data_IF_226454469030
#
_entry.id   IF_226454469030
#
_cell.length_a   1.000
_cell.length_b   1.000
_cell.length_c   1.000
_cell.angle_alpha   90.00
_cell.angle_beta   90.00
_cell.angle_gamma   90.00
#
_symmetry.space_group_name_H-M   'P 1'
#
loop_
_entity.id
_entity.type
_entity.pdbx_description
1 polymer ?
#
# COMPACT_ATOMS: atom_id res chain seq x y z
N UNK A 1 -38.31 39.30 -2.77
CA UNK A 1 -38.39 38.30 -2.89
C UNK A 1 -38.24 37.77 -1.14
N UNK A 2 -36.95 38.29 -0.99
CA UNK A 2 -36.35 38.39 0.45
C UNK A 2 -37.22 38.74 1.73
N UNK A 3 -37.64 39.79 1.31
CA UNK A 3 -38.79 40.65 2.19
C UNK A 3 -40.32 40.42 2.33
N UNK A 4 -40.70 39.60 1.38
CA UNK A 4 -42.11 39.40 1.19
C UNK A 4 -42.56 38.56 2.59
N UNK A 5 -43.46 38.94 2.93
CA UNK A 5 -44.74 38.35 4.54
C UNK A 5 -45.25 37.89 4.09
N UNK A 6 -46.14 36.75 4.86
CA UNK A 6 -47.45 36.29 4.63
C UNK A 6 -48.71 37.58 4.15
N UNK A 7 -48.66 38.59 4.66
CA UNK A 7 -49.65 39.79 4.58
C UNK A 7 -49.41 40.61 3.26
N UNK A 8 -48.41 40.46 2.91
CA UNK A 8 -48.10 40.77 1.40
C UNK A 8 -48.62 39.91 0.35
N UNK A 9 -48.46 38.80 0.32
CA UNK A 9 -49.06 37.20 -0.34
C UNK A 9 -50.72 37.26 -0.32
N UNK A 10 -51.06 37.72 0.59
CA UNK A 10 -52.69 37.78 1.12
C UNK A 10 -53.27 38.75 0.37
N UNK A 11 -52.91 39.89 0.00
CA UNK A 11 -53.22 40.91 -0.92
C UNK A 11 -53.49 40.53 -2.77
N UNK A 12 -52.53 39.49 -2.66
CA UNK A 12 -52.66 39.35 -4.36
C UNK A 12 -53.64 38.36 -4.90
N UNK A 13 -54.01 38.76 -6.45
CA UNK A 13 -55.07 38.58 -6.84
C UNK A 13 -54.41 36.77 -7.27
N UNK A 14 -55.28 35.81 -7.24
CA UNK A 14 -55.07 34.44 -7.99
C UNK A 14 -53.66 34.28 -9.45
N UNK A 15 -53.95 35.48 -10.33
CA UNK A 15 -53.38 35.52 -11.31
C UNK A 15 -51.49 36.02 -11.06
N UNK A 16 -51.79 37.24 -9.88
CA UNK A 16 -50.64 37.25 -9.71
C UNK A 16 -49.52 36.58 -8.39
N UNK A 17 -50.35 35.66 -7.90
CA UNK A 17 -49.80 34.41 -7.13
C UNK A 17 -49.22 33.23 -8.20
N UNK A 18 -50.33 33.26 -9.20
CA UNK A 18 -49.25 32.26 -10.44
C UNK A 18 -48.19 32.87 -10.98
N UNK A 19 -48.48 34.04 -11.36
CA UNK A 19 -46.84 34.26 -11.80
C UNK A 19 -45.29 34.58 -10.72
N UNK A 20 -46.04 35.30 -9.78
CA UNK A 20 -45.29 35.02 -8.50
C UNK A 20 -44.50 33.15 -8.13
N UNK A 21 -45.47 32.42 -8.19
CA UNK A 21 -44.52 31.09 -8.17
C UNK A 21 -43.61 30.75 -9.51
N UNK A 22 -44.35 31.25 -10.49
CA UNK A 22 -43.52 31.00 -12.04
C UNK A 22 -42.00 31.44 -11.19
N UNK A 23 -41.87 32.75 -11.05
CA UNK A 23 -40.88 33.04 -10.56
C UNK A 23 -39.92 32.70 -9.68
N UNK A 24 -40.68 32.57 -8.33
CA UNK A 24 -40.11 31.58 -7.58
C UNK A 24 -39.34 29.95 -7.93
N UNK A 25 -40.13 29.27 -8.81
CA UNK A 25 -39.75 28.16 -9.41
C UNK A 25 -38.47 28.17 -10.39
N UNK A 26 -38.46 29.37 -11.14
CA UNK A 26 -37.02 29.88 -11.68
C UNK A 26 -36.57 30.31 -10.88
N UNK A 27 -36.09 30.74 -10.06
CA UNK A 27 -35.36 30.93 -8.65
C UNK A 27 -34.75 29.82 -8.20
N UNK A 28 -35.51 28.92 -7.74
CA UNK A 28 -35.35 27.50 -7.26
C UNK A 28 -34.42 27.10 -8.31
N UNK A 29 -35.18 26.84 -9.47
CA UNK A 29 -34.26 26.25 -10.85
C UNK A 29 -32.16 26.74 -10.47
N UNK A 30 -32.31 28.14 -10.86
CA UNK A 30 -31.62 28.66 -10.64
C UNK A 30 -30.35 28.97 -9.29
N UNK A 31 -30.78 28.74 -8.16
CA UNK A 31 -30.07 28.20 -6.80
C UNK A 31 -29.91 27.04 -6.93
N UNK A 32 -30.62 26.20 -7.25
CA UNK A 32 -30.00 24.47 -7.26
C UNK A 32 -28.65 24.06 -8.11
N UNK A 33 -28.72 25.07 -9.47
CA UNK A 33 -27.55 24.88 -10.23
C UNK A 33 -26.41 25.04 -9.78
N UNK A 34 -26.60 26.44 -9.47
CA UNK A 34 -25.52 27.18 -8.15
C UNK A 34 -25.45 26.43 -7.24
N UNK A 35 -25.91 25.62 -6.56
CA UNK A 35 -25.73 24.70 -5.29
C UNK A 35 -24.94 23.66 -6.13
N UNK A 36 -25.21 23.24 -7.05
CA UNK A 36 -24.36 21.53 -7.50
C UNK A 36 -23.26 22.30 -7.83
N UNK A 37 -22.92 23.58 -8.81
CA UNK A 37 -21.09 24.17 -9.09
C UNK A 37 -20.68 24.31 -7.85
N UNK A 38 -21.23 24.86 -6.79
CA UNK A 38 -20.32 25.26 -5.65
C UNK A 38 -20.15 23.79 -5.18
N UNK A 39 -21.14 22.99 -4.68
CA UNK A 39 -20.58 21.38 -4.39
C UNK A 39 -19.35 20.75 -5.39
N UNK A 40 -19.32 21.12 -6.39
CA UNK A 40 -18.41 20.51 -7.28
C UNK A 40 -17.41 21.13 -6.76
N UNK A 41 -17.12 22.10 -6.88
CA UNK A 41 -15.89 23.06 -6.27
C UNK A 41 -15.35 23.14 -4.88
N UNK A 42 -16.67 22.57 -4.11
CA UNK A 42 -15.65 22.38 -2.61
C UNK A 42 -15.70 20.91 -2.04
N UNK A 43 -15.90 19.94 -3.15
CA UNK A 43 -15.31 18.80 -3.35
C UNK A 43 -13.89 18.70 -4.43
N UNK A 44 -13.70 19.38 -5.11
CA UNK A 44 -12.31 19.26 -5.43
C UNK A 44 -11.17 19.41 -4.91
N UNK A 45 -11.64 20.93 -4.18
CA UNK A 45 -10.57 21.20 -2.76
C UNK A 45 -10.51 20.13 -1.67
N UNK A 46 -11.80 19.35 -1.56
CA UNK A 46 -11.84 18.52 -0.36
C UNK A 46 -10.34 17.07 0.12
N UNK A 47 -10.82 16.82 -1.42
CA UNK A 47 -9.82 15.57 -2.20
C UNK A 47 -8.42 15.79 -1.82
N UNK A 48 -7.92 16.95 -1.68
CA UNK A 48 -7.01 17.49 -1.29
C UNK A 48 -6.43 17.47 -0.11
N UNK A 49 -7.42 17.71 1.22
CA UNK A 49 -7.22 17.91 2.46
C UNK A 49 -6.85 16.68 3.16
N UNK A 50 -5.61 16.28 3.57
CA UNK A 50 -5.49 14.75 4.78
C UNK A 50 -6.29 14.88 5.88
N UNK A 51 -6.33 13.49 5.86
CA UNK A 51 -6.91 13.25 7.22
C UNK A 51 -6.20 13.57 8.56
N UNK A 52 -6.67 13.65 9.38
CA UNK A 52 -6.21 14.53 11.03
C UNK A 52 -5.34 13.38 11.39
N UNK A 53 -4.16 13.95 11.35
CA UNK A 53 -3.10 12.81 11.98
C UNK A 53 -3.07 13.27 13.41
N UNK A 54 -2.19 11.84 13.57
CA UNK A 54 -2.47 11.04 14.88
C UNK A 54 -1.13 12.15 15.44
N UNK A 55 -1.06 12.66 17.09
CA UNK A 55 -0.27 13.28 17.79
C UNK A 55 1.13 12.76 17.87
N UNK A 56 0.89 11.63 17.54
CA UNK A 56 2.62 10.65 18.09
C UNK A 56 3.57 10.69 16.58
N UNK A 57 2.84 11.41 15.48
CA UNK A 57 3.54 11.69 14.21
C UNK A 57 5.02 12.72 14.17
N UNK A 58 5.51 11.86 13.61
CA UNK A 58 6.89 13.07 13.30
C UNK A 58 6.67 14.09 12.43
N UNK A 59 6.76 15.85 12.78
CA UNK A 59 6.26 16.54 12.24
C UNK A 59 7.57 17.01 11.03
N UNK A 60 7.87 16.51 9.82
CA UNK A 60 8.83 16.92 9.33
C UNK A 60 8.20 16.78 7.81
N UNK A 61 8.79 17.44 6.70
CA UNK A 61 8.67 17.05 5.10
C UNK A 61 10.18 16.02 4.53
N UNK A 62 11.07 15.89 5.58
CA UNK A 62 11.54 15.20 5.08
C UNK A 62 12.21 13.65 5.87
N UNK A 63 12.02 12.57 4.87
CA UNK A 63 12.11 10.95 5.48
C UNK A 63 13.01 11.17 6.35
N UNK A 64 14.61 11.44 6.39
CA UNK A 64 15.60 11.24 6.74
C UNK A 64 15.33 11.15 8.42
N UNK A 65 14.21 12.28 8.46
CA UNK A 65 13.75 12.11 9.95
C UNK A 65 12.30 11.45 10.04
N UNK A 66 12.43 10.57 9.85
CA UNK A 66 11.58 9.10 10.40
C UNK A 66 11.92 8.75 11.41
N UNK A 67 11.33 8.53 12.49
CA UNK A 67 11.98 7.94 13.66
C UNK A 67 11.63 6.64 14.11
N UNK A 68 12.82 6.35 14.50
CA UNK A 68 12.94 4.35 14.45
C UNK A 68 12.63 3.82 15.93
N UNK A 69 11.41 3.35 15.61
CA UNK A 69 10.66 3.05 16.82
C UNK A 69 11.22 1.70 17.28
N UNK A 70 11.64 0.74 16.88
CA UNK A 70 12.36 -0.70 17.06
C UNK A 70 13.17 -1.02 15.47
N UNK A 71 14.01 -2.03 16.57
CA UNK A 71 15.13 -2.56 15.56
C UNK A 71 15.06 -4.35 15.31
N UNK A 72 15.16 -4.90 14.92
CA UNK A 72 15.25 -6.30 15.23
C UNK A 72 16.14 -7.12 14.43
N UNK A 73 17.51 -7.63 14.82
CA UNK A 73 18.39 -8.87 14.02
C UNK A 73 19.56 -8.06 13.85
N UNK A 74 20.61 -8.63 13.33
CA UNK A 74 21.61 -7.70 12.64
C UNK A 74 21.67 -6.59 11.78
N UNK A 75 21.80 -5.63 11.68
CA UNK A 75 21.43 -4.44 11.05
C UNK A 75 22.54 -4.00 10.32
N UNK A 76 23.60 -4.85 10.74
CA UNK A 76 25.33 -4.16 9.97
C UNK A 76 26.10 -4.94 9.53
N UNK A 77 26.03 -6.09 9.66
CA UNK A 77 26.49 -7.11 8.24
C UNK A 77 26.05 -7.29 7.24
N UNK A 78 27.39 -6.95 6.28
CA UNK A 78 27.44 -6.79 4.91
C UNK A 78 27.52 -8.20 4.16
N UNK A 79 27.05 -8.38 2.98
CA UNK A 79 27.25 -10.03 2.23
C UNK A 79 27.64 -8.99 0.67
N UNK A 80 28.43 -10.49 0.33
CA UNK A 80 29.27 -10.27 -1.41
C UNK A 80 27.83 -9.68 -2.10
N UNK A 81 26.92 -10.46 -2.54
CA UNK A 81 26.01 -10.41 -3.45
C UNK A 81 25.04 -9.65 -3.04
N UNK A 82 24.42 -8.74 -4.01
CA UNK A 82 23.29 -7.62 -4.20
C UNK A 82 21.99 -8.88 -4.79
N UNK A 83 21.11 -8.65 -4.16
CA UNK A 83 20.08 -9.34 -4.69
C UNK A 83 19.61 -9.25 -6.29
N UNK A 84 20.03 -8.40 -7.29
CA UNK A 84 20.40 -8.80 -8.68
C UNK A 84 20.88 -9.41 -9.12
N UNK A 85 22.20 -9.63 -8.63
CA UNK A 85 23.13 -10.71 -9.14
C UNK A 85 22.57 -12.13 -8.61
N UNK A 86 21.80 -12.28 -7.68
CA UNK A 86 21.60 -12.93 -6.61
C UNK A 86 20.74 -14.14 -7.69
N UNK A 87 19.38 -13.22 -8.32
CA UNK A 87 18.47 -13.60 -8.73
C UNK A 87 19.01 -14.43 -10.17
N UNK A 88 20.05 -13.49 -10.69
CA UNK A 88 20.50 -14.25 -11.88
C UNK A 88 21.57 -15.75 -11.86
N UNK A 89 22.39 -15.77 -10.57
CA UNK A 89 22.79 -16.80 -10.12
C UNK A 89 22.46 -18.31 -10.12
N UNK A 90 20.86 -17.95 -8.97
CA UNK A 90 20.06 -19.23 -9.48
C UNK A 90 18.87 -19.29 -10.12
N UNK A 91 19.21 -18.93 -11.75
CA UNK A 91 18.90 -18.85 -12.56
C UNK A 91 17.04 -18.66 -12.47
N UNK A 92 17.03 -17.74 -11.65
CA UNK A 92 15.36 -17.47 -10.97
C UNK A 92 14.45 -16.14 -11.77
N UNK A 93 15.35 -15.41 -12.93
CA UNK A 93 14.58 -14.68 -13.48
C UNK A 93 15.31 -14.24 -14.51
N UNK A 94 14.53 -14.17 -15.42
CA UNK A 94 14.89 -13.13 -17.11
C UNK A 94 14.54 -11.88 -17.65
N UNK A 95 15.00 -10.64 -17.13
CA UNK A 95 14.99 -9.18 -17.32
C UNK A 95 14.83 -8.93 -18.65
N UNK A 96 15.81 -9.81 -19.68
CA UNK A 96 15.96 -9.36 -20.83
C UNK A 96 14.81 -9.36 -21.97
N UNK A 97 14.06 -11.12 -21.68
CA UNK A 97 13.12 -11.19 -22.46
C UNK A 97 11.56 -10.31 -21.61
N UNK A 98 11.72 -10.67 -20.43
CA UNK A 98 10.52 -10.06 -19.53
C UNK A 98 10.94 -8.03 -20.10
N UNK A 99 11.33 -7.60 -20.54
CA UNK A 99 11.09 -5.82 -21.14
C UNK A 99 11.11 -6.66 -22.48
N UNK A 100 11.66 -7.65 -23.47
CA UNK A 100 11.15 -7.21 -24.90
C UNK A 100 9.51 -7.95 -24.87
N UNK A 101 9.29 -8.48 -23.94
CA UNK A 101 7.51 -8.88 -23.84
C UNK A 101 6.51 -7.40 -23.15
N UNK A 102 6.59 -7.20 -21.78
CA UNK A 102 6.09 -6.53 -21.13
C UNK A 102 6.28 -4.97 -21.19
N UNK A 103 7.71 -4.20 -21.76
CA UNK A 103 8.68 -3.16 -21.74
C UNK A 103 9.52 -2.99 -20.65
N UNK A 104 10.24 -1.71 -20.30
CA UNK A 104 10.61 -1.24 -19.47
C UNK A 104 10.04 -1.98 -17.72
N UNK A 105 11.16 -2.68 -17.10
CA UNK A 105 10.96 -3.26 -15.92
C UNK A 105 10.17 -4.62 -16.25
N UNK A 106 10.11 -5.28 -17.36
CA UNK A 106 8.94 -6.39 -17.13
C UNK A 106 10.22 -7.46 -17.03
N UNK A 107 9.29 -8.44 -16.56
CA UNK A 107 9.98 -9.86 -16.17
C UNK A 107 9.54 -10.83 -16.18
N UNK A 108 10.66 -11.96 -16.59
CA UNK A 108 9.85 -13.59 -15.96
C UNK A 108 10.72 -14.28 -14.51
N UNK A 109 9.46 -14.61 -13.74
CA UNK A 109 10.35 -15.38 -12.71
C UNK A 109 10.31 -16.87 -13.38
N UNK A 110 10.92 -17.47 -12.83
CA UNK A 110 11.54 -18.51 -13.04
C UNK A 110 12.21 -19.88 -12.09
N UNK A 111 12.18 -21.42 -12.21
CA UNK A 111 12.35 -22.49 -11.39
C UNK A 111 12.33 -21.67 -9.62
N UNK A 112 13.20 -22.03 -9.15
CA UNK A 112 13.15 -21.87 -7.76
C UNK A 112 12.45 -20.53 -7.22
N UNK A 113 12.37 -19.28 -7.50
CA UNK A 113 12.07 -18.21 -7.31
C UNK A 113 10.65 -18.31 -7.32
N UNK A 114 10.11 -18.99 -8.55
CA UNK A 114 7.99 -19.54 -8.49
C UNK A 114 8.14 -19.70 -7.60
N UNK A 115 9.02 -21.01 -6.99
CA UNK A 115 8.21 -21.86 -5.10
C UNK A 115 8.54 -20.82 -4.23
N UNK A 116 9.36 -20.17 -4.01
CA UNK A 116 9.72 -19.67 -3.10
C UNK A 116 8.52 -18.34 -2.91
N UNK A 117 8.04 -17.84 -3.81
CA UNK A 117 7.31 -17.05 -4.29
C UNK A 117 5.88 -17.46 -3.18
N UNK A 118 5.47 -18.81 -4.15
CA UNK A 118 4.27 -19.73 -3.44
C UNK A 118 4.87 -19.98 -1.75
N UNK A 119 5.95 -20.60 -1.87
CA UNK A 119 6.32 -20.37 0.08
C UNK A 119 6.04 -19.51 0.45
N UNK A 120 6.35 -18.19 0.21
CA UNK A 120 5.91 -17.03 0.78
C UNK A 120 4.56 -16.36 1.04
N UNK A 121 4.04 -16.54 -0.21
CA UNK A 121 2.18 -16.64 -0.38
C UNK A 121 0.97 -17.60 0.84
N UNK A 122 1.97 -18.63 0.73
CA UNK A 122 0.82 -19.98 1.72
C UNK A 122 1.78 -19.48 3.19
N UNK A 123 3.16 -19.11 3.82
CA UNK A 123 3.23 -18.80 5.07
C UNK A 123 2.72 -17.39 5.19
N UNK A 124 2.60 -16.40 4.76
CA UNK A 124 1.38 -15.17 5.11
C UNK A 124 -0.32 -15.42 5.21
N UNK A 125 -0.62 -16.38 4.30
CA UNK A 125 -1.91 -16.66 4.59
C UNK A 125 -2.45 -17.49 5.67
N UNK A 126 -1.34 -18.50 5.67
CA UNK A 126 -1.64 -19.16 6.65
C UNK A 126 -1.44 -18.26 8.34
N UNK A 127 -0.50 -17.80 8.51
CA UNK A 127 -0.06 -16.60 9.70
C UNK A 127 -1.29 -15.90 10.09
N UNK A 128 -2.23 -15.28 9.04
CA UNK A 128 -3.14 -14.27 8.78
C UNK A 128 -4.37 -15.10 9.40
N UNK A 129 -4.39 -16.31 8.79
CA UNK A 129 -5.32 -16.98 8.95
C UNK A 129 -5.67 -17.21 10.57
N UNK A 130 -4.48 -17.32 11.03
CA UNK A 130 -4.85 -17.90 12.20
C UNK A 130 -4.81 -17.12 12.94
N UNK A 131 -4.68 -15.76 12.87
CA UNK A 131 -4.98 -14.64 14.06
C UNK A 131 -6.60 -14.42 13.43
N UNK A 132 -7.30 -15.24 12.40
CA UNK A 132 -8.81 -15.02 12.55
C UNK A 132 -8.64 -13.87 11.36
N UNK A 133 -7.74 -13.17 10.27
CA UNK A 133 -8.29 -12.86 9.13
C UNK A 133 -8.99 -13.91 7.83
N UNK A 134 -9.75 -13.35 7.32
CA UNK A 134 -10.66 -14.09 6.27
C UNK A 134 -9.66 -14.02 5.07
N UNK A 135 -9.15 -15.07 4.22
CA UNK A 135 -8.23 -15.00 2.98
C UNK A 135 -9.74 -14.68 2.18
N UNK A 136 -9.37 -13.95 1.70
CA UNK A 136 -9.93 -12.99 0.19
C UNK A 136 -9.08 -12.98 -1.22
N UNK A 137 -9.48 -13.20 -2.05
CA UNK A 137 -9.25 -13.36 -3.34
C UNK A 137 -9.80 -12.60 -4.02
N UNK A 138 -9.54 -10.90 -4.60
CA UNK A 138 -9.81 -9.75 -5.17
C UNK A 138 -9.73 -9.95 -6.93
N UNK A 139 -10.57 -9.34 -7.67
CA UNK A 139 -10.27 -8.93 -9.23
C UNK A 139 -9.09 -7.78 -9.01
N UNK A 140 -8.42 -8.19 -9.74
CA UNK A 140 -7.38 -6.85 -10.46
C UNK A 140 -7.68 -6.03 -11.12
N UNK A 141 -8.99 -5.77 -11.89
CA UNK A 141 -9.64 -4.21 -12.24
C UNK A 141 -10.82 -3.89 -11.59
N UNK A 142 -10.62 -2.68 -11.68
CA UNK A 142 -11.69 -2.04 -10.31
C UNK A 142 -12.48 -1.05 -12.13
N UNK A 143 -13.52 -1.06 -11.82
CA UNK A 143 -14.52 0.54 -12.87
C UNK A 143 -13.96 1.80 -12.34
N UNK A 144 -13.94 2.54 -13.27
CA UNK A 144 -13.30 4.06 -12.94
C UNK A 144 -13.98 4.38 -12.03
N UNK A 145 -15.40 5.18 -12.02
CA UNK A 145 -16.08 5.01 -10.58
C UNK A 145 -15.81 4.87 -9.19
N UNK A 146 -15.71 3.55 -9.07
CA UNK A 146 -15.24 2.82 -7.90
C UNK A 146 -13.84 3.05 -7.68
N UNK A 147 -13.24 3.39 -8.51
CA UNK A 147 -11.25 4.15 -8.11
C UNK A 147 -11.29 5.18 -7.80
N UNK A 148 -12.42 5.82 -8.13
CA UNK A 148 -12.11 7.10 -7.60
C UNK A 148 -12.82 7.41 -6.55
N UNK A 149 -13.05 6.09 -5.68
CA UNK A 149 -13.58 6.61 -4.27
C UNK A 149 -12.69 5.91 -3.53
N UNK A 150 -11.94 5.60 -3.98
CA UNK A 150 -9.92 4.74 -3.26
C UNK A 150 -9.19 5.13 -3.41
N UNK A 151 -9.04 5.95 -4.63
CA UNK A 151 -7.67 6.22 -4.99
C UNK A 151 -7.64 8.00 -5.03
N UNK A 152 -6.00 8.26 -5.09
CA UNK A 152 -6.24 9.88 -4.68
C UNK A 152 -5.98 10.20 -6.31
N UNK A 153 -6.17 11.47 -6.90
CA UNK A 153 -6.03 11.83 -7.84
C UNK A 153 -4.10 11.44 -8.48
N UNK A 154 -3.31 12.21 -7.69
CA UNK A 154 -1.86 11.80 -8.16
C UNK A 154 -1.71 10.36 -8.22
N UNK A 155 -2.76 9.49 -7.84
CA UNK A 155 -2.38 7.61 -8.37
C UNK A 155 -2.60 7.72 -9.51
N UNK A 156 -3.34 8.20 -9.66
CA UNK A 156 -4.13 8.09 -11.20
C UNK A 156 -3.32 8.15 -12.39
N UNK A 157 -2.62 9.07 -12.04
CA UNK A 157 -1.40 9.98 -12.76
C UNK A 157 -0.04 9.16 -12.88
N UNK A 158 0.27 8.60 -12.27
CA UNK A 158 1.77 8.24 -11.51
C UNK A 158 2.10 6.80 -10.98
N UNK A 159 0.40 5.68 -10.19
CA UNK A 159 0.70 4.72 -9.92
C UNK A 159 -0.19 3.90 -10.86
N UNK A 160 -1.58 4.16 -10.70
CA UNK A 160 -2.06 3.18 -12.05
C UNK A 160 -2.29 3.70 -13.53
N UNK A 161 -1.36 1.92 -13.92
CA UNK A 161 -1.14 2.06 -15.14
C UNK A 161 -0.75 3.17 -16.25
N UNK A 162 0.01 3.92 -15.95
CA UNK A 162 0.57 5.17 -16.96
C UNK A 162 1.99 5.36 -16.89
N UNK A 163 2.59 4.71 -17.78
CA UNK A 163 4.19 4.50 -17.53
C UNK A 163 4.85 5.61 -17.23
N UNK A 164 5.15 6.06 -16.12
CA UNK A 164 5.53 6.88 -15.60
C UNK A 164 6.35 6.55 -14.11
N UNK A 165 8.13 6.09 -14.35
CA UNK A 165 8.74 6.29 -13.18
C UNK A 165 10.09 6.31 -14.17
N UNK A 166 10.96 7.31 -14.56
CA UNK A 166 12.17 7.18 -15.17
C UNK A 166 13.27 7.08 -13.98
N UNK A 167 14.30 5.89 -14.00
CA UNK A 167 15.11 5.60 -13.51
C UNK A 167 16.14 5.80 -12.26
N UNK A 168 15.06 4.82 -11.45
CA UNK A 168 15.54 4.11 -9.95
C UNK A 168 15.01 2.99 -10.40
N UNK A 169 16.00 2.01 -9.33
CA UNK A 169 16.24 0.44 -9.15
C UNK A 169 15.31 -0.12 -10.58
N UNK A 170 16.09 0.33 -11.61
CA UNK A 170 15.74 -0.53 -13.09
C UNK A 170 16.28 -1.92 -13.65
N UNK A 171 16.76 -2.73 -12.25
CA UNK A 171 17.34 -3.83 -12.56
C UNK A 171 16.87 -4.71 -11.27
N UNK A 172 16.48 -5.68 -11.73
CA UNK A 172 16.26 -7.25 -10.56
C UNK A 172 14.83 -7.04 -10.61
N UNK A 173 14.27 -7.45 -9.34
CA UNK A 173 12.67 -7.81 -9.12
C UNK A 173 11.91 -6.54 -8.06
N UNK A 174 13.04 -5.59 -7.52
CA UNK A 174 12.86 -5.21 -6.09
C UNK A 174 11.48 -3.84 -6.66
N UNK A 175 11.68 -3.15 -7.93
CA UNK A 175 11.00 -2.02 -7.96
C UNK A 175 10.50 -2.22 -9.55
N UNK A 176 8.88 -3.20 -9.26
CA UNK A 176 8.30 -4.34 -10.87
C UNK A 176 6.97 -3.28 -10.97
N UNK A 177 6.60 -3.52 -12.23
CA UNK A 177 5.06 -3.24 -12.83
C UNK A 177 4.17 -4.17 -12.50
N UNK A 178 4.36 -5.20 -11.94
CA UNK A 178 3.45 -6.53 -11.45
C UNK A 178 4.68 -7.34 -10.36
N UNK A 179 3.37 -7.30 -9.09
CA UNK A 179 3.90 -8.09 -8.05
C UNK A 179 3.12 -8.64 -7.70
N UNK A 180 2.98 -10.03 -6.77
CA UNK A 180 1.48 -10.29 -5.63
C UNK A 180 2.32 -9.40 -4.69
N UNK A 181 1.04 -9.78 -3.40
CA UNK A 181 0.82 -9.25 -1.88
C UNK A 181 -0.08 -9.80 -1.01
N UNK A 182 0.51 -9.75 -0.16
CA UNK A 182 -0.78 -10.81 1.06
C UNK A 182 -0.96 -9.30 1.56
N UNK A 183 -2.14 -8.80 2.15
CA UNK A 183 -2.55 -7.54 2.59
C UNK A 183 -3.10 -7.93 3.52
N UNK A 184 -2.70 -7.28 4.97
CA UNK A 184 -4.02 -6.75 6.00
C UNK A 184 -4.77 -5.96 5.59
N UNK A 185 -6.44 -6.26 5.76
CA UNK A 185 -7.62 -4.89 5.85
C UNK A 185 -8.36 -5.04 6.99
N UNK A 186 -8.40 -4.05 7.58
CA UNK A 186 -9.19 -3.91 9.38
C UNK A 186 -10.42 -3.31 8.91
N UNK A 187 -11.53 -3.22 9.17
CA UNK A 187 -12.79 -2.92 9.56
C UNK A 187 -13.00 -2.39 11.05
N UNK A 188 -13.04 -1.86 11.81
CA UNK A 188 -13.46 -1.99 13.10
C UNK A 188 -14.06 -0.38 14.04
N UNK A 189 -14.31 -0.96 14.91
CA UNK A 189 -15.10 0.40 15.65
C UNK A 189 -14.53 1.45 15.49
N UNK A 190 -15.10 2.56 15.51
CA UNK A 190 -14.62 4.19 15.44
C UNK A 190 -13.85 4.28 16.98
N UNK A 191 -14.43 3.65 18.06
CA UNK A 191 -14.98 4.44 19.43
C UNK A 191 -13.43 3.48 19.94
N UNK A 192 -13.27 3.89 21.32
CA UNK A 192 -12.59 3.00 22.16
C UNK A 192 -11.19 3.22 21.64
N UNK A 193 -10.48 4.39 21.08
CA UNK A 193 -9.16 3.84 19.77
C UNK A 193 -8.85 2.27 19.87
N UNK A 194 -10.16 1.87 19.31
CA UNK A 194 -9.92 0.49 19.00
C UNK A 194 -9.24 0.27 17.44
N UNK A 195 -9.07 0.86 16.65
CA UNK A 195 -8.60 1.34 15.52
C UNK A 195 -7.12 1.33 15.83
N UNK A 196 -6.47 2.37 17.22
CA UNK A 196 -4.91 2.36 17.36
C UNK A 196 -4.48 0.95 17.65
N UNK A 197 -5.18 0.65 18.77
CA UNK A 197 -5.11 -0.87 19.22
C UNK A 197 -4.86 -2.29 17.40
N UNK A 198 -5.65 -1.95 17.06
CA UNK A 198 -5.58 -2.63 15.18
C UNK A 198 -4.49 -2.54 14.31
N UNK A 199 -3.75 -0.54 14.37
CA UNK A 199 -2.65 -0.66 13.77
C UNK A 199 -1.59 -1.19 14.80
N UNK A 200 -1.53 -1.14 15.90
CA UNK A 200 -0.42 -1.78 16.31
C UNK A 200 -0.27 -3.42 16.31
N UNK A 201 -1.16 -4.28 16.71
CA UNK A 201 -1.41 -5.52 16.02
C UNK A 201 -0.83 -5.86 14.86
N UNK A 202 -1.28 -4.86 13.59
CA UNK A 202 -0.89 -5.17 12.30
C UNK A 202 0.17 -5.10 11.83
N UNK A 203 1.06 -4.01 12.45
CA UNK A 203 2.62 -3.91 12.82
C UNK A 203 3.26 -5.57 13.11
N UNK A 204 2.67 -5.89 14.37
CA UNK A 204 3.30 -6.67 15.28
C UNK A 204 3.03 -8.20 14.02
N UNK A 205 1.83 -7.97 13.33
CA UNK A 205 1.90 -9.38 12.51
C UNK A 205 3.18 -9.59 11.50
N UNK A 206 3.16 -8.22 10.76
CA UNK A 206 4.25 -7.92 9.93
C UNK A 206 5.43 -7.95 10.68
N UNK A 207 6.14 -7.73 11.76
CA UNK A 207 7.25 -8.17 12.16
C UNK A 207 7.35 -9.39 12.85
N UNK A 208 6.20 -9.81 12.82
CA UNK A 208 6.40 -11.60 13.57
C UNK A 208 6.58 -12.24 12.18
N UNK A 209 5.99 -12.07 11.21
CA UNK A 209 6.73 -12.55 9.80
C UNK A 209 7.94 -12.52 8.96
N UNK A 210 8.54 -11.15 9.33
CA UNK A 210 10.06 -11.02 9.06
C UNK A 210 10.83 -12.03 10.44
N UNK A 211 10.32 -11.52 11.54
CA UNK A 211 11.21 -12.51 12.72
C UNK A 211 11.14 -14.15 11.97
N UNK A 212 9.51 -14.59 11.61
CA UNK A 212 10.00 -15.93 10.98
C UNK A 212 11.04 -16.69 10.12
N UNK A 213 10.66 -15.51 9.48
CA UNK A 213 11.78 -15.41 8.25
C UNK A 213 12.82 -15.52 8.35
N UNK A 214 13.32 -14.97 9.65
CA UNK A 214 14.89 -14.46 10.51
C UNK A 214 14.93 -13.05 9.28
N UNK A 215 14.57 -12.18 9.17
CA UNK A 215 14.98 -11.39 8.56
C UNK A 215 15.05 -10.12 8.95
N UNK A 216 16.46 -9.22 9.59
CA UNK A 216 16.50 -8.27 9.81
C UNK A 216 15.83 -6.60 9.88
N UNK A 217 15.84 -6.37 10.46
CA UNK A 217 14.63 -4.79 10.20
C UNK A 217 14.51 -3.85 10.92
N UNK A 218 13.76 -2.41 10.56
CA UNK A 218 13.50 -1.85 11.24
C UNK A 218 12.30 -1.07 11.64
N UNK A 219 11.71 -0.50 12.56
CA UNK A 219 10.23 -0.21 11.93
C UNK A 219 10.54 1.70 12.18
N UNK A 220 9.81 2.26 11.35
CA UNK A 220 10.00 3.92 11.42
C UNK A 220 8.18 4.41 10.87
N UNK A 221 8.15 5.39 12.24
CA UNK A 221 7.06 5.95 11.66
C UNK A 221 7.10 7.12 10.83
N UNK A 222 6.61 7.25 9.80
CA UNK A 222 6.85 8.36 8.97
C UNK A 222 6.20 9.82 9.47
N UNK A 223 6.75 10.86 8.83
CA UNK A 223 6.76 11.62 8.89
C UNK A 223 5.37 12.51 8.60
N UNK A 224 5.07 13.46 8.44
CA UNK A 224 3.74 14.54 8.09
C UNK A 224 3.73 14.78 6.86
N UNK A 225 4.71 15.21 6.67
CA UNK A 225 4.77 15.53 5.14
C UNK A 225 4.89 14.39 3.88
N UNK A 226 5.25 13.13 4.59
CA UNK A 226 5.19 12.03 3.45
C UNK A 226 4.00 11.01 3.58
N UNK A 227 2.78 11.32 4.50
CA UNK A 227 1.92 10.75 4.45
C UNK A 227 1.11 11.14 3.40
N UNK A 228 0.19 10.06 2.99
CA UNK A 228 -0.72 10.38 2.25
C UNK A 228 -1.74 10.59 2.60
N UNK A 229 -3.08 11.35 1.80
CA UNK A 229 -4.06 11.86 2.56
C UNK A 229 -4.95 11.08 3.57
N UNK A 230 -5.21 9.91 2.87
CA UNK A 230 -6.04 9.09 3.43
C UNK A 230 -5.24 8.31 4.89
N UNK A 231 -3.49 8.66 5.31
CA UNK A 231 -3.38 7.90 6.24
C UNK A 231 -3.33 9.18 7.76
N UNK A 232 -3.75 8.66 9.02
CA UNK A 232 -3.39 9.16 9.85
C UNK A 232 -2.37 9.29 10.79
N UNK A 233 -1.56 8.00 10.50
CA UNK A 233 -0.15 7.35 10.98
C UNK A 233 -0.04 6.05 9.79
N UNK A 234 1.16 6.16 9.74
CA UNK A 234 1.90 5.57 9.49
C UNK A 234 2.98 4.25 9.63
N UNK A 235 3.21 3.43 9.58
CA UNK A 235 4.67 2.55 10.03
C UNK A 235 5.21 1.66 8.40
N UNK A 236 6.36 1.87 8.52
CA UNK A 236 7.30 0.89 7.80
C UNK A 236 8.22 0.25 8.77
N UNK A 237 8.10 -1.24 7.83
CA UNK A 237 8.95 -1.94 8.18
C UNK A 237 10.28 -1.72 7.18
N UNK A 238 11.10 -1.96 7.50
CA UNK A 238 12.45 -1.47 6.32
C UNK A 238 13.41 -2.65 6.91
N UNK A 239 13.62 -3.58 5.94
CA UNK A 239 14.68 -5.04 6.02
C UNK A 239 15.96 -4.23 5.80
N UNK A 240 16.77 -4.64 6.54
CA UNK A 240 18.38 -4.84 6.68
C UNK A 240 18.72 -5.64 4.99
N UNK A 241 19.30 -4.91 3.81
CA UNK A 241 19.62 -5.93 2.46
C UNK A 241 21.43 -5.51 2.65
N UNK A 242 21.81 -6.75 3.50
CA UNK A 242 23.34 -7.11 3.44
C UNK A 242 24.19 -6.89 2.34
N UNK A 243 23.35 -7.18 0.97
CA UNK A 243 24.96 -7.24 -0.21
C UNK A 243 24.30 -5.78 -0.42
N UNK A 244 23.44 -4.97 -1.04
CA UNK A 244 22.58 -3.82 -1.04
C UNK A 244 23.06 -2.70 0.18
N UNK A 245 23.56 -3.02 1.45
CA UNK A 245 23.98 -2.49 2.63
C UNK A 245 23.29 -1.06 2.70
N UNK A 246 21.99 -1.84 2.76
CA UNK A 246 21.02 -0.34 2.98
C UNK A 246 19.12 -1.17 3.68
N UNK A 247 18.92 -0.27 4.16
CA UNK A 247 17.66 -0.24 4.66
C UNK A 247 16.43 -0.20 3.11
N UNK A 248 15.39 -1.46 2.91
CA UNK A 248 14.48 -0.95 2.16
C UNK A 248 13.05 -1.37 2.38
N UNK A 249 12.21 -0.70 2.41
CA UNK A 249 10.55 -0.92 2.59
C UNK A 249 9.91 -2.27 2.15
N UNK A 250 9.95 -3.24 2.91
CA UNK A 250 8.96 -4.37 2.81
C UNK A 250 7.48 -4.15 3.44
N UNK A 251 7.17 -3.60 4.38
CA UNK A 251 5.99 -3.13 4.54
C UNK A 251 5.43 -1.72 5.08
N UNK A 252 4.33 -1.39 4.79
CA UNK A 252 3.52 -0.09 5.10
C UNK A 252 2.19 -0.39 5.81
N UNK A 253 1.99 -0.05 6.72
CA UNK A 253 0.77 -0.37 8.10
C UNK A 253 0.64 1.15 8.49
N UNK A 254 -1.03 1.40 7.77
CA UNK A 254 -1.92 2.80 7.86
C UNK A 254 -3.28 2.60 8.29
N UNK A 255 -2.97 3.28 9.47
CA UNK A 255 -4.69 3.69 10.14
C UNK A 255 -5.11 4.85 9.08
N UNK A 256 -6.09 4.60 8.46
CA UNK A 256 -6.82 5.88 7.71
C UNK A 256 -8.51 6.10 8.72
N UNK A 257 -8.37 5.96 9.64
CA UNK A 257 -9.76 5.85 10.60
C UNK A 257 -11.04 6.13 9.39
N UNK A 258 -11.65 7.17 9.94
CA UNK A 258 -13.10 7.43 8.78
C UNK A 258 -12.74 7.38 7.79
N UNK A 259 -11.83 8.06 6.79
CA UNK A 259 -11.60 8.84 5.68
C UNK A 259 -11.99 8.32 4.17
N UNK A 260 -11.35 6.74 4.29
CA UNK A 260 -11.77 6.26 3.04
C UNK A 260 -13.51 5.75 3.69
N UNK A 261 -13.60 4.85 4.57
CA UNK A 261 -15.13 4.94 4.91
C UNK A 261 -16.23 6.00 4.73
N UNK A 262 -16.03 7.42 5.23
CA UNK A 262 -16.80 8.69 4.77
C UNK A 262 -17.09 8.58 3.49
N UNK A 263 -16.25 8.31 2.51
CA UNK A 263 -16.29 8.45 1.04
C UNK A 263 -16.83 7.88 0.71
N UNK A 264 -16.50 6.20 0.95
CA UNK A 264 -17.26 4.69 0.30
C UNK A 264 -18.36 4.37 1.04
N UNK A 265 -18.94 5.47 2.02
CA UNK A 265 -20.17 5.57 2.83
C UNK A 265 -20.52 3.96 3.99
N UNK A 266 -19.54 4.01 4.38
CA UNK A 266 -19.34 2.34 5.62
C UNK A 266 -19.50 2.80 6.58
N UNK A 267 -21.05 2.73 7.37
CA UNK A 267 -21.44 3.06 8.35
C UNK A 267 -21.21 2.43 9.21
N UNK A 268 -20.84 2.49 10.68
CA UNK A 268 -20.92 1.58 11.93
C UNK A 268 -22.57 1.96 12.20
N UNK A 269 -22.89 0.37 12.12
CA UNK A 269 -24.28 0.82 12.60
C UNK A 269 -24.47 0.49 14.02
N UNK A 270 -25.66 1.49 14.77
CA UNK A 270 -25.77 1.10 16.05
C UNK A 270 -27.31 0.79 16.00
N UNK A 271 -28.04 0.34 16.71
CA UNK A 271 -29.37 -0.43 16.83
C UNK A 271 -29.95 0.46 17.79
N UNK A 272 -28.92 1.22 18.35
CA UNK A 272 -29.94 2.06 20.01
C UNK A 272 -29.83 3.63 19.44
N UNK A 273 -29.79 4.01 18.72
CA UNK A 273 -29.97 5.36 18.18
C UNK A 273 -30.56 5.97 16.93
N UNK A 274 -31.94 6.51 16.95
CA UNK A 274 -32.83 7.23 16.25
C UNK A 274 -32.50 8.42 16.07
N UNK A 275 -31.45 9.29 16.56
CA UNK A 275 -31.64 10.36 16.60
C UNK A 275 -30.18 11.39 16.68
N UNK A 276 -28.81 10.23 16.43
CA UNK A 276 -27.11 10.65 16.46
C UNK A 276 -26.64 10.88 14.95
N UNK A 277 -25.84 11.88 15.08
CA UNK A 277 -24.70 11.36 13.74
C UNK A 277 -24.56 10.68 13.45
N UNK A 278 -24.46 10.21 12.11
CA UNK A 278 -23.90 8.67 11.11
C UNK A 278 -22.78 8.67 11.54
N UNK A 279 -21.92 7.74 12.34
CA UNK A 279 -20.42 6.99 12.19
C UNK A 279 -19.97 6.32 11.51
N UNK A 280 -19.17 6.44 10.87
CA UNK A 280 -18.46 5.48 10.34
C UNK A 280 -18.02 4.42 10.50
N UNK A 281 -17.02 3.34 10.05
CA UNK A 281 -16.18 2.65 10.44
C UNK A 281 -14.59 3.41 10.54
N UNK A 282 -13.76 2.75 11.27
CA UNK A 282 -12.47 3.14 10.68
C UNK A 282 -11.80 1.72 9.62
N UNK A 283 -11.06 2.13 8.88
CA UNK A 283 -10.33 1.47 8.16
C UNK A 283 -9.10 1.56 8.06
N UNK A 284 -8.21 0.56 8.16
CA UNK A 284 -6.96 0.16 7.97
C UNK A 284 -6.27 -0.52 7.58
N UNK A 285 -5.23 -0.37 6.78
CA UNK A 285 -4.50 -1.57 5.76
C UNK A 285 -2.84 -1.59 5.78
N UNK A 286 -2.54 -2.67 5.86
CA UNK A 286 -0.85 -3.03 6.17
C UNK A 286 -0.82 -4.31 5.20
N UNK A 287 0.43 -3.69 4.26
CA UNK A 287 1.52 -5.14 3.74
C UNK A 287 1.46 -6.29 4.82
N UNK A 288 1.68 -7.46 4.32
CA UNK A 288 1.85 -8.54 5.22
C UNK A 288 3.28 -9.32 4.45
N UNK A 289 3.16 -8.97 2.92
CA UNK A 289 4.44 -9.73 1.95
C UNK A 289 4.29 -9.29 0.65
N UNK A 290 5.13 -8.38 0.08
CA UNK A 290 5.13 -7.84 -1.13
C UNK A 290 5.76 -8.97 -1.16
N UNK A 291 6.03 -9.82 -2.67
CA UNK A 291 6.74 -10.99 -2.39
C UNK A 291 7.60 -11.27 -3.08
N UNK A 292 7.84 -10.11 -4.76
CA UNK A 292 9.50 -10.03 -4.60
C UNK A 292 10.43 -9.22 -3.92
N UNK A 293 9.79 -8.23 -3.12
CA UNK A 293 10.83 -7.48 -2.30
C UNK A 293 11.21 -8.47 -1.25
N UNK A 294 10.13 -9.23 -0.71
CA UNK A 294 10.71 -10.41 0.19
C UNK A 294 11.67 -11.25 -0.45
N UNK A 295 11.49 -11.73 -1.39
CA UNK A 295 13.03 -12.83 -1.95
C UNK A 295 13.62 -11.84 -2.36
N UNK A 296 13.99 -10.46 -2.20
CA UNK A 296 14.88 -10.07 -2.48
C UNK A 296 15.81 -9.92 -1.51
N UNK A 297 14.99 -9.75 -0.32
CA UNK A 297 15.77 -9.48 1.01
C UNK A 297 16.24 -10.98 1.79
N UNK A 298 15.01 -11.94 1.28
CA UNK A 298 15.77 -13.33 1.31
C UNK A 298 16.94 -13.88 0.53
N UNK A 299 16.98 -13.39 -0.79
CA UNK A 299 18.20 -13.64 -1.10
C UNK A 299 19.28 -13.17 -0.76
N UNK A 300 20.07 -11.58 -0.34
CA UNK A 300 21.02 -11.11 0.63
C UNK A 300 20.92 -11.65 1.48
N UNK A 301 19.86 -11.97 2.50
CA UNK A 301 20.03 -12.22 3.94
C UNK A 301 20.42 -14.14 3.72
N UNK A 302 20.38 -14.99 3.44
CA UNK A 302 20.37 -16.28 3.32
C UNK A 302 21.49 -16.96 1.95
N UNK A 303 22.45 -15.61 1.32
CA UNK A 303 23.26 -15.92 0.58
C UNK A 303 24.45 -16.96 1.73
N UNK A 304 25.02 -17.83 0.45
CA UNK A 304 25.94 -19.16 1.27
C UNK A 304 26.75 -18.90 -0.08
N UNK A 305 28.21 -19.87 -0.27
CA UNK A 305 28.98 -20.23 -0.90
C UNK A 305 28.56 -21.06 -2.02
N UNK A 306 27.57 -21.91 -1.67
CA UNK A 306 27.36 -22.55 -3.10
C UNK A 306 25.45 -21.89 -3.28
N UNK A 307 25.33 -20.83 -2.99
CA UNK A 307 23.84 -20.94 -3.02
C UNK A 307 22.86 -20.32 -2.05
N UNK A 308 21.45 -20.29 -1.89
CA UNK A 308 20.39 -19.60 -1.18
C UNK A 308 20.10 -20.70 0.06
N UNK A 309 20.01 -20.09 0.86
CA UNK A 309 20.24 -21.09 2.42
C UNK A 309 18.16 -21.40 2.19
N UNK A 310 17.65 -21.80 2.35
CA UNK A 310 15.92 -21.67 2.83
C UNK A 310 15.66 -21.76 4.22
N UNK A 311 14.67 -20.58 4.55
CA UNK A 311 14.37 -20.30 6.10
C UNK A 311 14.04 -21.64 6.40
N UNK A 312 13.67 -22.11 7.22
CA UNK A 312 13.16 -23.15 8.28
C UNK A 312 11.63 -23.50 7.95
N UNK A 313 11.11 -21.80 7.97
CA UNK A 313 9.85 -21.92 8.10
C UNK A 313 9.37 -22.36 7.05
N UNK A 314 9.88 -22.11 5.47
CA UNK A 314 9.60 -21.86 4.41
C UNK A 314 9.54 -23.46 3.44
N UNK A 315 10.63 -24.10 4.16
CA UNK A 315 10.83 -25.68 4.09
C UNK A 315 9.93 -26.92 4.02
N UNK A 316 8.80 -26.57 4.69
CA UNK A 316 7.46 -27.11 4.41
C UNK A 316 6.82 -26.73 3.31
N UNK A 317 7.37 -25.82 2.37
CA UNK A 317 6.16 -25.67 0.87
C UNK A 317 7.26 -25.63 -0.35
N UNK A 318 8.37 -26.06 -0.13
CA UNK A 318 9.51 -26.11 -0.98
C UNK A 318 9.90 -27.32 -1.73
N UNK A 319 9.77 -27.71 -2.94
CA UNK A 319 9.87 -28.74 -3.92
C UNK A 319 11.29 -29.66 -3.16
N UNK A 320 11.76 -31.09 -3.13
CA UNK A 320 12.61 -31.29 -3.30
C UNK A 320 13.81 -31.18 -2.92
N UNK A 321 14.20 -30.60 -4.31
CA UNK A 321 15.52 -30.20 -4.89
C UNK A 321 16.31 -28.47 -4.07
N UNK A 322 15.03 -27.87 -3.93
CA UNK A 322 14.75 -26.46 -3.29
C UNK A 322 14.89 -26.83 -1.83
N UNK A 323 14.60 -27.74 -1.17
CA UNK A 323 14.01 -27.50 0.30
C UNK A 323 15.03 -27.19 1.54
N UNK A 324 16.30 -27.00 1.18
CA UNK A 324 17.54 -27.23 1.92
C UNK A 324 18.51 -25.68 1.77
N UNK A 325 18.56 -25.56 0.63
CA UNK A 325 19.90 -24.70 -0.81
C UNK A 325 18.91 -24.41 -2.32
N UNK A 326 18.95 -23.65 -2.33
CA UNK A 326 18.59 -23.64 -4.10
C UNK A 326 20.19 -22.95 -4.59
N UNK A 327 21.04 -23.90 -5.10
CA UNK A 327 22.17 -23.73 -5.45
C UNK A 327 22.53 -22.61 -6.63
N UNK A 328 23.50 -22.22 -6.63
CA UNK A 328 23.97 -21.63 -8.10
C UNK A 328 24.19 -22.20 -9.20
N UNK A 329 23.33 -22.17 -10.05
CA UNK A 329 24.04 -22.98 -11.08
C UNK A 329 24.72 -21.40 -12.39
N UNK A 330 24.14 -20.28 -12.25
CA UNK A 330 25.03 -19.27 -13.24
C UNK A 330 26.13 -18.20 -12.42
N UNK A 331 27.43 -18.17 -13.09
CA UNK A 331 28.49 -17.40 -12.40
C UNK A 331 27.59 -15.99 -12.53
N UNK A 332 28.13 -15.12 -11.33
CA UNK A 332 27.61 -13.27 -10.62
C UNK A 332 27.63 -12.44 -11.89
N UNK A 333 27.12 -12.04 -12.45
CA UNK A 333 27.10 -10.97 -13.55
C UNK A 333 27.89 -9.96 -13.70
N UNK A 334 28.34 -9.41 -11.71
CA UNK A 334 29.00 -8.56 -11.87
C UNK A 334 30.71 -9.07 -12.04
N UNK A 335 30.82 -10.44 -11.49
CA UNK A 335 32.21 -10.94 -12.08
C UNK A 335 32.42 -11.47 -13.36
N UNK A 336 31.23 -11.43 -14.13
CA UNK A 336 31.37 -11.82 -15.39
C UNK A 336 32.27 -10.08 -16.14
N UNK A 337 31.30 -9.23 -15.97
CA UNK A 337 31.25 -7.75 -16.09
C UNK A 337 32.71 -7.32 -15.79
N UNK A 338 33.38 -7.88 -14.90
CA UNK A 338 34.53 -7.31 -14.26
C UNK A 338 35.58 -7.94 -15.30
N UNK A 339 35.73 -9.48 -15.52
CA UNK A 339 36.47 -10.26 -16.65
C UNK A 339 36.59 -9.23 -17.84
N UNK A 340 35.23 -9.25 -18.26
CA UNK A 340 35.39 -8.61 -19.48
C UNK A 340 36.09 -6.99 -19.59
N UNK A 341 35.81 -6.18 -18.34
CA UNK A 341 36.84 -5.29 -18.21
C UNK A 341 38.54 -5.49 -17.64
N UNK A 342 38.77 -6.42 -17.43
CA UNK A 342 40.09 -6.61 -17.63
C UNK A 342 40.42 -7.14 -19.21
N UNK A 343 39.99 -7.99 -20.14
CA UNK A 343 40.12 -7.96 -20.99
C UNK A 343 39.82 -7.19 -22.58
N UNK A 344 39.83 -5.74 -22.12
CA UNK A 344 40.05 -4.45 -23.18
C UNK A 344 40.60 -4.07 -22.66
#
# INVERSE_FOLDING_TARGET
METLNVDDIRKLTVFQIKKLKNLIDARLMAKKQEMEELEVLRNQSLVQIGNLVHSSVPVSDDEENNRVERTFGDISTQKKYSHIDLCVMIDGFDGDRGASVAGARGYFLKGPLVFLEQALINLALQMLHSKGFIPLYTPFFMRKEVMQEVAQLSQFDEELYKVGSHGRDTRGIFRVHQFEKVEQFILCSPHDDVSWKMLDEMVENAEEYCRTLGIPYRIVCIVSGELNNAAAKKFDLEAWFPGSAAFRELVSCSNCTDYQARRLRVRYGQTKKLDGEVSYVHMLNGTMCATTRVLCALLENYQEEKGIRVPEALKPFMPHPYKDLIPFVKEAPIEADMKKAYLN
#
